data_IF_878252535629
#
_entry.id   IF_878252535629
#
_cell.length_a   1.000
_cell.length_b   1.000
_cell.length_c   1.000
_cell.angle_alpha   90.00
_cell.angle_beta   90.00
_cell.angle_gamma   90.00
#
_symmetry.space_group_name_H-M   'P 1'
#
loop_
_entity.id
_entity.type
_entity.pdbx_description
1 polymer ?
#
# COMPACT_ATOMS: atom_id res chain seq x y z
N UNK A 1 -0.56 -8.17 3.89
CA UNK A 1 -0.33 -6.60 3.00
C UNK A 1 -2.15 -6.20 3.75
N UNK A 2 -2.66 -5.44 3.55
CA UNK A 2 -3.43 -4.65 3.75
C UNK A 2 -3.46 -3.04 3.14
N UNK A 3 -4.18 -3.16 2.01
CA UNK A 3 -4.87 -1.47 1.20
C UNK A 3 -5.99 -0.85 1.87
N UNK A 4 -5.91 0.49 1.64
CA UNK A 4 -7.30 0.75 2.45
C UNK A 4 -8.08 1.53 1.01
N UNK A 5 -9.12 1.80 1.08
CA UNK A 5 -9.54 2.88 0.10
C UNK A 5 -10.66 3.63 0.44
N UNK A 6 -10.88 4.57 -0.15
CA UNK A 6 -11.72 5.68 0.54
C UNK A 6 -12.35 6.39 -0.92
N UNK A 7 -13.28 6.96 -0.69
CA UNK A 7 -14.08 8.50 -2.07
C UNK A 7 -12.56 9.18 -2.98
N UNK A 8 -12.85 9.01 -4.05
CA UNK A 8 -11.94 10.24 -4.62
C UNK A 8 -12.80 11.74 -4.93
N UNK A 9 -13.61 11.92 -4.35
CA UNK A 9 -14.45 12.53 -4.40
C UNK A 9 -16.05 12.52 -4.99
N UNK A 10 -16.74 13.63 -4.74
CA UNK A 10 -17.94 13.79 -5.49
C UNK A 10 -17.88 14.22 -7.14
N UNK A 11 -16.91 14.26 -7.92
CA UNK A 11 -16.29 14.59 -9.19
C UNK A 11 -16.32 12.96 -9.91
N UNK A 12 -16.35 11.79 -9.07
CA UNK A 12 -16.28 10.56 -9.49
C UNK A 12 -16.94 9.99 -8.53
N UNK A 13 -18.25 9.84 -8.68
CA UNK A 13 -19.09 8.45 -8.03
C UNK A 13 -19.09 7.46 -7.92
N UNK A 14 -19.10 6.07 -6.99
CA UNK A 14 -18.73 5.30 -7.12
C UNK A 14 -17.43 4.28 -7.34
N UNK A 15 -16.03 6.08 -7.49
CA UNK A 15 -14.57 5.28 -7.40
C UNK A 15 -14.03 5.42 -6.01
N UNK A 16 -13.15 4.21 -5.89
CA UNK A 16 -12.54 4.38 -4.71
C UNK A 16 -10.83 4.46 -5.12
N UNK A 17 -10.36 5.27 -4.35
CA UNK A 17 -8.95 5.51 -4.25
C UNK A 17 -8.11 4.75 -3.36
N UNK A 18 -7.07 4.59 -3.65
CA UNK A 18 -6.14 3.91 -2.63
C UNK A 18 -5.61 5.13 -1.63
N UNK A 19 -6.07 5.21 -0.20
CA UNK A 19 -5.60 5.99 0.51
C UNK A 19 -4.67 5.63 1.79
N UNK A 20 -4.64 4.36 1.97
CA UNK A 20 -3.51 3.54 3.02
C UNK A 20 -3.05 2.13 2.54
N UNK A 21 -2.22 2.02 3.02
CA UNK A 21 -0.52 0.76 2.93
C UNK A 21 -1.02 0.33 4.41
N UNK A 22 -0.89 -0.91 4.65
CA UNK A 22 -0.19 -1.55 5.82
C UNK A 22 -0.02 -2.70 5.15
N UNK A 23 1.83 -3.21 6.14
CA UNK A 23 2.40 -4.27 5.50
C UNK A 23 2.85 -4.70 6.79
N UNK A 24 2.42 -5.89 7.78
CA UNK A 24 2.94 -6.37 8.52
C UNK A 24 4.24 -7.53 8.21
N UNK A 25 5.13 -7.93 8.65
CA UNK A 25 6.43 -9.09 9.23
C UNK A 25 6.61 -9.29 10.33
N UNK A 26 6.14 -10.56 10.54
CA UNK A 26 6.16 -10.87 12.38
C UNK A 26 5.80 -9.70 12.99
N UNK A 27 6.13 -9.05 14.01
CA UNK A 27 6.01 -8.34 14.89
C UNK A 27 6.27 -6.83 14.47
N UNK A 28 6.85 -6.92 13.14
CA UNK A 28 6.99 -5.07 12.41
C UNK A 28 5.88 -4.88 11.81
N UNK A 29 5.76 -4.03 11.84
CA UNK A 29 4.66 -3.10 11.10
C UNK A 29 4.98 -1.77 9.98
N UNK A 30 4.45 -1.88 9.30
CA UNK A 30 4.53 -0.74 7.90
C UNK A 30 3.26 0.20 7.82
N UNK A 31 2.67 1.64 8.37
CA UNK A 31 1.74 2.04 7.77
C UNK A 31 1.58 3.14 7.28
N UNK A 32 1.20 3.42 6.09
CA UNK A 32 1.06 4.38 5.52
C UNK A 32 -0.45 5.20 5.36
N UNK A 33 -0.77 6.44 5.59
CA UNK A 33 -2.13 6.47 5.10
C UNK A 33 -2.29 8.06 4.69
N UNK A 34 -2.85 8.50 3.54
CA UNK A 34 -2.77 9.33 2.93
C UNK A 34 -4.82 10.18 3.24
N UNK A 35 -5.66 9.78 4.05
CA UNK A 35 -6.87 10.22 4.42
C UNK A 35 -7.22 9.92 5.39
N UNK A 36 -7.60 10.96 6.42
CA UNK A 36 -8.37 11.31 7.94
C UNK A 36 -9.47 10.58 8.15
N UNK A 37 -10.11 10.31 7.05
CA UNK A 37 -11.65 9.53 7.28
C UNK A 37 -11.84 8.70 6.07
N UNK A 38 -12.31 7.52 6.38
CA UNK A 38 -12.82 6.74 5.05
C UNK A 38 -14.57 7.44 4.93
N UNK A 39 -15.04 7.26 3.71
CA UNK A 39 -15.90 8.10 3.00
C UNK A 39 -16.38 7.34 1.71
N UNK A 40 -17.01 6.91 1.72
CA UNK A 40 -18.08 6.57 0.00
C UNK A 40 -17.97 7.93 -0.92
N UNK A 41 -18.50 8.85 -0.05
CA UNK A 41 -19.25 9.61 -1.27
C UNK A 41 -17.92 11.14 -1.00
N UNK A 42 -17.50 11.18 -0.16
CA UNK A 42 -16.55 12.59 0.47
C UNK A 42 -15.38 12.53 0.56
N UNK A 43 -14.21 12.94 0.17
CA UNK A 43 -12.85 13.08 0.02
C UNK A 43 -12.22 13.37 1.32
N UNK A 44 -11.55 12.97 1.69
CA UNK A 44 -10.90 13.50 3.21
C UNK A 44 -9.25 12.71 3.46
N UNK A 45 -8.96 13.76 2.22
CA UNK A 45 -7.34 13.59 2.30
C UNK A 45 -6.45 14.35 3.33
N UNK A 46 -5.81 13.89 4.02
CA UNK A 46 -4.68 14.88 4.78
C UNK A 46 -4.17 15.69 4.02
N UNK A 47 -3.63 16.47 4.04
CA UNK A 47 -2.44 17.47 3.58
C UNK A 47 -1.04 16.58 3.69
N UNK A 48 -0.43 16.15 4.60
CA UNK A 48 0.01 15.73 4.54
C UNK A 48 0.17 13.79 4.80
N UNK A 49 0.96 12.73 3.82
CA UNK A 49 0.65 11.47 4.44
C UNK A 49 1.29 10.94 5.81
N UNK A 50 0.32 10.16 6.80
CA UNK A 50 0.80 10.19 7.69
C UNK A 50 1.46 8.51 7.72
N UNK A 51 2.90 8.40 8.24
CA UNK A 51 3.68 6.93 8.50
C UNK A 51 3.94 7.01 9.31
N UNK A 52 3.83 5.58 9.84
CA UNK A 52 3.93 4.87 10.75
C UNK A 52 4.79 3.58 10.84
N UNK A 53 5.95 3.36 11.63
CA UNK A 53 6.95 2.32 11.65
C UNK A 53 7.24 1.61 13.41
N UNK A 54 7.13 0.55 13.41
CA UNK A 54 7.14 0.08 14.73
C UNK A 54 8.10 -1.21 14.10
N UNK A 55 9.88 -1.22 14.54
CA UNK A 55 10.54 -2.36 14.33
C UNK A 55 10.49 -3.38 15.54
N UNK A 56 10.10 -4.32 15.14
CA UNK A 56 10.45 -5.78 16.65
C UNK A 56 12.31 -6.03 16.36
N UNK A 57 12.37 -6.30 14.86
CA UNK A 57 13.78 -6.31 14.33
C UNK A 57 13.99 -5.90 13.56
N UNK A 58 14.74 -5.53 13.06
CA UNK A 58 15.46 -4.15 11.54
C UNK A 58 15.54 -4.86 10.54
N UNK A 59 15.72 -6.56 11.01
CA UNK A 59 15.81 -7.67 9.83
C UNK A 59 14.51 -8.28 9.29
N UNK A 60 13.37 -7.66 9.94
CA UNK A 60 11.18 -7.68 9.87
C UNK A 60 11.40 -7.02 8.34
N UNK A 61 12.20 -6.15 7.87
CA UNK A 61 11.71 -5.63 6.70
C UNK A 61 12.76 -4.39 6.38
N UNK A 62 13.15 -4.19 4.73
CA UNK A 62 14.19 -3.20 4.31
C UNK A 62 13.27 -2.24 3.89
N UNK A 63 12.64 -0.85 3.68
CA UNK A 63 12.41 0.23 3.50
C UNK A 63 13.19 0.92 2.50
N UNK A 64 13.09 0.81 1.25
CA UNK A 64 13.46 2.29 0.96
C UNK A 64 12.62 3.28 -0.04
N UNK A 65 12.81 4.80 0.50
CA UNK A 65 11.77 5.47 0.34
C UNK A 65 12.86 6.69 -1.12
N UNK A 66 12.44 7.21 -2.12
CA UNK A 66 13.18 7.81 -3.35
C UNK A 66 11.57 8.74 -3.34
N UNK A 67 11.79 9.65 -3.39
CA UNK A 67 10.73 10.99 -4.00
C UNK A 67 9.44 10.11 -3.81
N UNK A 68 8.74 10.23 -3.03
CA UNK A 68 7.47 9.22 -2.60
C UNK A 68 7.36 7.94 -3.36
N UNK A 69 8.19 7.42 -3.86
CA UNK A 69 8.52 6.25 -4.15
C UNK A 69 8.53 5.04 -2.83
N UNK A 70 7.99 4.44 -2.55
CA UNK A 70 8.03 3.40 -1.47
C UNK A 70 8.41 2.16 -1.94
N UNK A 71 9.83 1.37 -1.46
CA UNK A 71 10.06 0.21 -2.10
C UNK A 71 10.07 -0.77 -0.65
N UNK A 72 9.71 -2.01 -0.12
CA UNK A 72 9.51 -2.50 0.67
C UNK A 72 10.02 -3.88 0.50
N UNK A 73 10.99 -4.67 1.06
CA UNK A 73 11.50 -6.12 1.09
C UNK A 73 11.01 -6.44 2.06
N UNK A 74 10.26 -7.66 2.45
CA UNK A 74 10.19 -8.75 3.16
C UNK A 74 11.27 -9.57 3.35
N UNK A 75 11.63 -10.38 4.81
CA UNK A 75 12.76 -11.06 4.89
C UNK A 75 12.67 -12.37 3.53
N UNK A 76 11.59 -12.93 3.47
CA UNK A 76 11.23 -13.86 2.13
C UNK A 76 11.76 -13.80 0.63
N UNK A 77 11.87 -11.61 0.80
CA UNK A 77 12.20 -11.91 -0.60
C UNK A 77 11.41 -10.95 -1.04
N UNK A 78 9.52 -11.18 -0.84
CA UNK A 78 8.72 -10.51 -1.18
C UNK A 78 9.13 -8.63 -1.33
N UNK A 79 8.80 -8.49 -2.44
CA UNK A 79 9.04 -7.07 -2.81
C UNK A 79 7.55 -5.99 -2.88
N UNK A 80 7.38 -5.40 -2.06
CA UNK A 80 6.38 -4.48 -2.79
C UNK A 80 6.80 -2.91 -2.40
N UNK A 81 6.08 -2.43 -3.82
CA UNK A 81 6.31 -1.23 -4.65
C UNK A 81 4.92 -0.37 -5.22
N UNK A 82 5.36 1.18 -3.96
CA UNK A 82 4.09 2.07 -4.68
C UNK A 82 4.53 3.76 -4.42
N UNK A 83 3.65 4.05 -5.36
CA UNK A 83 3.97 5.69 -4.94
C UNK A 83 2.85 6.46 -4.53
N UNK A 84 3.23 7.51 -3.67
CA UNK A 84 1.97 9.02 -3.91
C UNK A 84 1.75 9.63 -4.83
N UNK A 85 0.87 9.71 -5.58
CA UNK A 85 0.43 10.55 -6.26
C UNK A 85 -0.37 11.63 -5.77
N UNK A 86 -0.17 12.94 -5.68
CA UNK A 86 -1.19 14.25 -5.35
C UNK A 86 -1.35 13.67 -4.08
N UNK A 87 -2.43 12.78 -3.79
CA UNK A 87 -2.86 12.26 -2.02
C UNK A 87 -3.29 11.29 -1.99
N UNK A 88 -3.17 10.37 -3.04
CA UNK A 88 -3.31 9.09 -2.74
C UNK A 88 -2.42 8.20 -3.02
N UNK A 89 -2.68 6.93 -3.35
CA UNK A 89 -1.55 5.69 -3.48
C UNK A 89 -2.14 5.52 -5.08
N UNK A 90 -1.09 5.62 -5.93
CA UNK A 90 -1.34 5.43 -7.32
C UNK A 90 -1.67 3.86 -7.43
N UNK A 91 -0.39 3.25 -7.11
CA UNK A 91 -0.31 1.81 -7.39
C UNK A 91 0.33 0.94 -6.56
N UNK A 92 0.00 -0.01 -6.34
CA UNK A 92 0.56 -0.81 -5.32
C UNK A 92 0.96 -2.18 -6.03
N UNK A 93 2.01 -2.61 -6.26
CA UNK A 93 2.68 -3.49 -7.06
C UNK A 93 3.73 -4.24 -6.06
N UNK A 94 2.94 -6.15 -6.16
CA UNK A 94 3.42 -6.85 -5.35
C UNK A 94 4.08 -7.88 -5.81
N UNK A 95 5.61 -7.81 -5.72
CA UNK A 95 6.26 -8.88 -6.30
C UNK A 95 6.66 -10.47 -5.18
N UNK A 96 5.93 -11.39 -5.60
CA UNK A 96 5.72 -12.50 -4.64
C UNK A 96 7.03 -12.91 -4.55
N UNK A 97 7.63 -13.41 -3.19
CA UNK A 97 8.83 -14.73 -3.44
C UNK A 97 8.76 -15.79 -3.99
N UNK A 98 9.52 -16.49 -4.09
CA UNK A 98 9.33 -18.03 -4.54
C UNK A 98 8.47 -19.28 -3.07
N UNK A 99 8.74 -18.27 -2.04
CA UNK A 99 8.16 -19.27 -1.28
C UNK A 99 6.43 -18.43 -0.81
N UNK A 100 6.11 -17.43 -1.84
CA UNK A 100 4.43 -17.14 -1.78
C UNK A 100 3.96 -18.09 -2.43
N UNK A 101 4.24 -18.65 -3.57
CA UNK A 101 3.79 -19.74 -4.48
C UNK A 101 3.13 -20.85 -4.00
N UNK A 102 2.02 -20.78 -4.34
CA UNK A 102 0.93 -21.45 -3.68
C UNK A 102 0.28 -21.41 -2.37
N UNK A 103 0.89 -20.35 -1.77
CA UNK A 103 1.12 -20.21 -0.34
C UNK A 103 -0.23 -18.91 0.14
N UNK A 104 0.61 -17.71 -0.53
CA UNK A 104 -0.08 -16.65 -0.69
C UNK A 104 -1.56 -16.53 -1.42
N UNK A 105 -2.48 -15.68 -0.66
CA UNK A 105 -3.76 -15.43 -1.15
C UNK A 105 -4.16 -14.20 -0.74
N UNK A 106 -5.05 -13.62 -1.28
CA UNK A 106 -5.93 -12.38 -0.92
C UNK A 106 -6.58 -11.93 -2.32
N UNK A 107 -6.60 -10.56 -2.84
CA UNK A 107 -7.59 -9.82 -3.47
C UNK A 107 -6.52 -10.11 -5.31
N UNK A 108 -4.95 -10.41 -4.78
CA UNK A 108 -4.24 -10.08 -6.04
C UNK A 108 -4.32 -11.79 -6.29
N UNK A 109 -4.94 -12.84 -5.66
CA UNK A 109 -5.22 -14.30 -6.14
C UNK A 109 -4.10 -15.20 -5.47
N UNK A 110 -3.62 -16.29 -5.75
CA UNK A 110 -2.79 -17.04 -5.49
C UNK A 110 -1.89 -16.83 -6.33
N UNK A 111 -0.21 -17.26 -5.91
CA UNK A 111 0.72 -16.79 -6.97
C UNK A 111 0.94 -18.07 -7.37
N UNK A 112 0.99 -18.62 -8.68
CA UNK A 112 1.13 -20.13 -9.19
C UNK A 112 1.66 -20.08 -10.30
N UNK A 113 2.86 -21.02 -10.45
CA UNK A 113 3.63 -21.47 -11.88
C UNK A 113 2.51 -21.76 -13.12
N UNK A 114 1.40 -22.05 -12.96
CA UNK A 114 0.33 -22.26 -13.81
C UNK A 114 0.28 -20.94 -14.21
N UNK A 115 -0.32 -21.30 -15.90
CA UNK A 115 -1.36 -19.93 -16.28
C UNK A 115 -2.28 -20.11 -16.31
N UNK A 116 -2.90 -21.14 -15.20
CA UNK A 116 -4.72 -21.47 -15.43
C UNK A 116 -4.95 -19.95 -14.45
N UNK A 117 -5.99 -19.33 -15.09
CA UNK A 117 -6.79 -18.18 -14.09
C UNK A 117 -7.69 -18.40 -13.40
N UNK A 118 -7.75 -20.34 -13.55
CA UNK A 118 -9.12 -20.75 -12.11
C UNK A 118 -9.19 -20.49 -11.44
N UNK A 119 -8.03 -20.08 -10.23
CA UNK A 119 -7.84 -19.80 -9.46
C UNK A 119 -7.35 -18.78 -8.71
N UNK A 120 -7.37 -17.58 -9.77
CA UNK A 120 -7.37 -16.28 -9.56
C UNK A 120 -8.05 -15.61 -8.51
N UNK A 121 -9.75 -15.60 -8.79
CA UNK A 121 -10.63 -16.07 -7.76
C UNK A 121 -10.83 -16.77 -6.71
N UNK A 122 -10.31 -17.17 -5.71
CA UNK A 122 -10.44 -18.03 -4.46
C UNK A 122 -10.90 -17.00 -3.74
N UNK A 123 -12.10 -17.50 -3.06
CA UNK A 123 -13.00 -16.97 -2.18
C UNK A 123 -11.54 -17.41 -0.38
N UNK A 124 -11.93 -16.47 0.51
CA UNK A 124 -11.04 -16.83 1.86
C UNK A 124 -11.36 -17.83 2.33
N UNK A 125 -12.42 -18.34 2.69
CA UNK A 125 -12.61 -19.46 3.05
C UNK A 125 -12.96 -20.72 2.38
N UNK A 126 -13.24 -20.78 1.17
CA UNK A 126 -14.04 -21.61 0.63
C UNK A 126 -13.51 -22.41 -0.66
N UNK A 127 -12.21 -21.60 -1.21
CA UNK A 127 -11.71 -22.09 -2.37
C UNK A 127 -11.83 -21.37 -3.65
N UNK A 128 -11.76 -21.44 -4.65
CA UNK A 128 -11.69 -20.95 -6.15
C UNK A 128 -13.30 -20.42 -6.53
N UNK A 129 -14.12 -19.51 -7.19
CA UNK A 129 -15.09 -18.89 -7.30
C UNK A 129 -15.16 -18.31 -8.30
N UNK A 130 -16.03 -17.92 -9.25
CA UNK A 130 -16.46 -17.54 -10.32
C UNK A 130 -16.99 -15.93 -10.00
N UNK A 131 -17.57 -15.60 -9.30
CA UNK A 131 -17.68 -14.35 -8.68
C UNK A 131 -17.25 -13.22 -8.50
N UNK A 132 -16.63 -12.57 -9.37
CA UNK A 132 -15.76 -11.41 -8.75
C UNK A 132 -16.35 -10.17 -7.80
N UNK A 133 -17.27 -10.40 -7.26
CA UNK A 133 -17.81 -9.43 -6.41
C UNK A 133 -17.83 -10.59 -5.00
N UNK A 134 -18.02 -11.30 -4.62
CA UNK A 134 -18.32 -12.24 -3.64
C UNK A 134 -16.79 -12.92 -3.45
N UNK A 135 -15.88 -12.78 -4.71
CA UNK A 135 -14.50 -12.90 -4.43
C UNK A 135 -14.00 -11.56 -4.10
N UNK A 136 -14.32 -10.27 -4.42
CA UNK A 136 -13.57 -8.73 -3.42
C UNK A 136 -13.95 -8.88 -2.21
N UNK A 137 -15.48 -9.41 -2.04
CA UNK A 137 -16.20 -8.99 -0.62
C UNK A 137 -15.19 -9.95 0.36
N UNK A 138 -15.35 -11.47 -0.17
CA UNK A 138 -14.77 -12.54 0.96
C UNK A 138 -13.44 -11.93 1.56
N UNK A 139 -12.81 -11.21 0.97
CA UNK A 139 -11.37 -10.48 1.13
C UNK A 139 -11.47 -9.13 2.39
N UNK A 140 -12.41 -8.58 2.55
CA UNK A 140 -12.61 -7.68 3.03
C UNK A 140 -12.15 -7.76 4.52
N UNK A 141 -12.01 -6.80 4.59
CA UNK A 141 -11.75 -7.20 6.73
C UNK A 141 -13.00 -6.21 6.89
N UNK A 142 -13.69 -6.46 8.17
CA UNK A 142 -14.80 -6.10 8.94
C UNK A 142 -14.42 -5.11 10.15
N UNK A 143 -15.15 -4.22 10.80
CA UNK A 143 -14.77 -4.22 11.99
C UNK A 143 -14.74 -5.14 13.36
N UNK A 144 -15.66 -6.13 12.76
CA UNK A 144 -15.42 -7.56 13.98
C UNK A 144 -14.22 -7.96 13.94
N UNK A 145 -13.10 -7.63 12.90
CA UNK A 145 -12.47 -8.17 13.26
C UNK A 145 -11.26 -7.75 13.42
N UNK A 146 -11.01 -7.20 14.84
CA UNK A 146 -10.17 -6.35 15.31
C UNK A 146 -8.82 -6.99 15.33
N UNK A 147 -8.52 -8.20 15.23
CA UNK A 147 -7.01 -8.79 15.47
C UNK A 147 -6.30 -8.80 13.86
N UNK A 148 -6.84 -8.52 12.55
CA UNK A 148 -6.39 -7.98 11.57
C UNK A 148 -6.79 -6.89 11.28
N UNK A 149 -7.29 -5.86 11.58
CA UNK A 149 -6.78 -4.55 11.26
C UNK A 149 -5.50 -3.38 12.01
N UNK A 150 -4.58 -3.80 10.75
CA UNK A 150 -3.74 -2.83 10.83
C UNK A 150 -3.41 -1.31 11.02
N UNK A 151 -4.44 -0.62 10.55
CA UNK A 151 -4.63 0.80 10.62
C UNK A 151 -5.37 1.75 11.99
N UNK A 152 -5.45 0.08 12.78
CA UNK A 152 -5.59 0.69 14.36
C UNK A 152 -4.55 1.44 15.17
N UNK A 153 -4.37 2.42 16.02
CA UNK A 153 -3.61 2.57 17.00
C UNK A 153 -2.60 1.78 17.38
N UNK A 154 -2.67 0.73 17.83
CA UNK A 154 -2.33 -0.60 18.21
C UNK A 154 -3.00 -1.97 18.11
N UNK A 155 -1.93 -2.17 16.86
CA UNK A 155 -2.56 -3.50 16.26
C UNK A 155 -2.12 -4.52 16.91
N UNK A 156 -2.72 -5.64 17.44
CA UNK A 156 -2.72 -7.17 18.30
C UNK A 156 -1.79 -7.68 17.66
N UNK A 157 -0.34 -7.91 18.43
CA UNK A 157 0.31 -8.89 17.63
C UNK A 157 0.24 -10.25 18.39
N UNK A 158 -0.24 -11.20 17.55
CA UNK A 158 -0.27 -12.65 17.80
C UNK A 158 1.35 -13.07 18.29
N UNK A 159 1.23 -13.03 19.29
CA UNK A 159 2.47 -14.47 20.42
C UNK A 159 2.48 -15.30 19.35
N UNK A 160 3.60 -15.90 19.01
CA UNK A 160 3.53 -17.44 18.59
C UNK A 160 4.36 -17.89 19.73
N UNK A 161 3.63 -18.48 20.26
CA UNK A 161 3.46 -19.83 21.31
C UNK A 161 5.17 -20.29 21.72
N UNK A 162 6.13 -20.17 21.12
CA UNK A 162 7.22 -21.20 21.04
C UNK A 162 8.61 -20.42 21.13
N UNK A 163 8.52 -19.04 21.89
CA UNK A 163 9.86 -18.37 22.70
C UNK A 163 9.54 -18.49 23.95
N UNK A 164 9.48 -19.70 24.28
CA UNK A 164 8.98 -19.59 25.72
C UNK A 164 10.27 -20.24 27.22
N UNK A 165 11.76 -19.66 26.57
CA UNK A 165 12.78 -20.21 27.21
C UNK A 165 13.99 -19.33 27.02
N UNK A 166 13.99 -18.05 27.05
CA UNK A 166 15.01 -17.06 27.55
C UNK A 166 14.54 -15.54 28.43
N UNK A 167 13.47 -15.78 29.03
CA UNK A 167 13.07 -15.16 30.28
C UNK A 167 14.22 -15.16 31.26
N UNK A 168 14.65 -13.79 30.89
CA UNK A 168 15.73 -13.48 32.46
C UNK A 168 15.16 -12.91 33.09
N UNK A 169 15.08 -13.59 34.56
CA UNK A 169 14.48 -13.31 35.74
C UNK A 169 15.34 -11.99 36.19
N UNK A 170 14.91 -10.77 36.28
CA UNK A 170 14.80 -9.60 37.74
C UNK A 170 14.09 -10.49 38.62
N UNK A 171 14.15 -10.89 39.51
CA UNK A 171 13.54 -10.98 40.66
C UNK A 171 13.60 -9.59 41.80
N UNK A 172 12.72 -9.08 42.02
CA UNK A 172 12.73 -8.22 42.85
C UNK A 172 11.42 -8.18 44.28
N UNK A 173 11.55 -8.85 45.22
CA UNK A 173 10.68 -9.61 46.16
C UNK A 173 10.09 -8.46 46.76
N UNK A 174 8.75 -8.07 46.43
CA UNK A 174 7.28 -8.29 46.88
C UNK A 174 6.13 -8.52 47.08
N UNK A 175 5.11 -9.53 46.79
CA UNK A 175 4.30 -10.25 46.92
C UNK A 175 3.19 -9.10 46.33
N UNK A 176 2.51 -9.89 45.37
CA UNK A 176 1.38 -10.14 45.55
C UNK A 176 0.09 -9.17 44.49
N UNK A 177 -0.03 -9.15 43.17
CA UNK A 177 -1.04 -9.81 42.32
C UNK A 177 -0.30 -10.10 41.19
N UNK A 178 -0.93 -10.81 40.43
CA UNK A 178 -0.77 -11.75 39.11
C UNK A 178 -1.14 -11.05 37.59
N UNK A 179 -0.32 -10.18 37.43
CA UNK A 179 0.04 -9.86 35.75
C UNK A 179 0.53 -10.41 35.28
N UNK A 180 -0.12 -10.95 33.87
CA UNK A 180 0.61 -11.97 32.99
C UNK A 180 -0.06 -10.68 31.67
N UNK A 181 0.58 -9.78 31.28
CA UNK A 181 0.93 -8.97 30.38
C UNK A 181 2.64 -9.54 29.70
N UNK A 182 2.45 -10.17 28.98
CA UNK A 182 4.10 -10.23 28.22
C UNK A 182 4.28 -8.96 26.97
N UNK A 183 4.76 -8.11 27.18
CA UNK A 183 5.07 -7.11 25.93
C UNK A 183 6.12 -7.24 25.17
N UNK A 184 6.08 -7.74 23.93
CA UNK A 184 7.29 -7.00 23.14
C UNK A 184 6.86 -5.63 23.00
N UNK A 185 8.11 -5.20 24.24
CA UNK A 185 7.94 -3.74 24.13
C UNK A 185 9.11 -3.34 23.28
N UNK A 186 8.41 -3.20 21.91
CA UNK A 186 9.77 -2.38 20.86
C UNK A 186 9.94 -1.25 21.46
N UNK A 187 10.94 -0.96 22.37
CA UNK A 187 11.19 0.15 22.95
C UNK A 187 11.09 1.79 22.22
N UNK A 188 11.25 1.37 20.85
CA UNK A 188 11.18 2.70 19.63
C UNK A 188 10.23 2.86 18.94
N UNK A 189 9.53 3.71 18.37
CA UNK A 189 8.35 4.10 18.03
C UNK A 189 9.49 5.11 17.35
N UNK A 190 10.01 5.16 15.80
CA UNK A 190 10.53 5.89 15.09
C UNK A 190 9.74 6.71 14.03
N UNK A 191 9.16 7.92 14.16
CA UNK A 191 7.95 8.95 13.94
C UNK A 191 9.29 9.90 13.19
N UNK A 192 9.34 9.61 11.74
CA UNK A 192 9.38 10.52 10.88
C UNK A 192 8.68 11.20 9.71
N UNK A 193 8.54 12.63 10.09
CA UNK A 193 8.21 13.49 9.07
C UNK A 193 9.60 13.87 8.14
N UNK A 194 9.24 13.45 6.74
CA UNK A 194 9.93 13.00 5.84
C UNK A 194 11.48 14.30 5.70
N UNK A 195 12.66 13.49 6.29
CA UNK A 195 13.39 14.38 6.16
C UNK A 195 14.80 13.46 6.27
N UNK A 196 14.57 11.98 5.66
CA UNK A 196 16.29 11.57 5.83
C UNK A 196 17.31 11.60 4.72
N UNK A 197 18.01 12.97 5.18
CA UNK A 197 18.72 12.95 4.39
C UNK A 197 20.18 12.64 4.63
N UNK A 198 20.80 11.28 4.32
CA UNK A 198 22.22 10.67 4.67
C UNK A 198 23.45 11.26 3.79
N UNK A 199 24.51 11.96 4.23
CA UNK A 199 25.42 12.68 3.66
C UNK A 199 26.35 11.99 2.78
N UNK A 200 26.25 11.90 1.65
CA UNK A 200 27.26 11.36 0.43
C UNK A 200 28.34 13.09 0.39
N UNK A 201 29.96 12.62 0.34
CA UNK A 201 30.67 13.11 0.50
C UNK A 201 30.92 14.56 -0.63
N UNK A 202 30.83 15.19 -0.47
CA UNK A 202 30.93 16.76 -1.71
C UNK A 202 32.56 16.42 -2.47
N UNK A 203 33.07 16.39 -3.61
CA UNK A 203 34.00 17.01 -3.91
C UNK A 203 33.80 18.54 -4.15
N UNK A 204 34.92 19.31 -3.55
CA UNK A 204 35.32 20.68 -3.52
C UNK A 204 34.71 21.51 -4.36
N UNK A 205 34.84 22.77 -4.16
CA UNK A 205 34.75 24.45 -4.39
C UNK A 205 34.21 24.62 -5.54
N UNK A 206 33.13 25.82 -5.49
CA UNK A 206 33.87 27.24 -5.82
C UNK A 206 32.71 28.10 -5.08
N UNK A 207 32.95 29.42 -4.45
CA UNK A 207 32.26 30.48 -4.00
C UNK A 207 31.86 31.43 -4.70
N UNK A 208 30.25 31.85 -4.21
CA UNK A 208 30.03 33.64 -3.89
C UNK A 208 28.84 33.75 -3.25
N UNK A 209 28.36 33.75 -1.88
CA UNK A 209 28.45 35.67 -1.76
C UNK A 209 27.27 35.64 -2.19
N UNK A 210 25.74 35.99 -1.13
CA UNK A 210 26.00 36.72 -0.13
C UNK A 210 25.02 36.75 0.98
N UNK A 211 24.67 36.58 2.23
CA UNK A 211 23.76 37.13 3.17
C UNK A 211 22.49 37.82 2.98
N UNK A 212 21.65 36.35 3.82
CA UNK A 212 20.72 36.45 4.61
C UNK A 212 20.95 36.00 5.75
N UNK A 213 20.82 36.34 7.03
CA UNK A 213 20.76 35.34 8.42
C UNK A 213 19.39 34.96 8.59
N UNK A 214 19.23 34.08 8.09
CA UNK A 214 17.79 33.33 8.65
C UNK A 214 18.47 32.75 9.79
N UNK A 215 17.83 32.72 10.93
CA UNK A 215 17.83 32.84 12.45
C UNK A 215 17.07 31.40 12.60
N UNK A 216 17.85 30.51 12.48
CA UNK A 216 17.83 28.89 13.04
C UNK A 216 17.31 29.11 14.47
N UNK A 217 16.41 28.91 14.48
CA UNK A 217 15.52 28.86 15.67
C UNK A 217 15.93 27.32 16.16
N UNK A 218 17.21 26.94 16.43
CA UNK A 218 17.34 25.69 17.40
C UNK A 218 16.00 25.52 18.12
N UNK A 219 15.21 24.77 18.09
CA UNK A 219 14.19 24.09 19.14
C UNK A 219 15.25 23.62 20.12
N UNK A 220 14.92 24.06 21.25
CA UNK A 220 15.88 23.71 22.77
C UNK A 220 15.16 22.02 22.74
N UNK A 221 16.00 21.48 22.84
CA UNK A 221 15.45 20.02 23.22
C UNK A 221 15.02 20.53 25.06
N UNK A 222 14.03 20.47 25.70
CA UNK A 222 13.42 20.76 26.77
C UNK A 222 12.13 20.36 26.56
N UNK A 223 11.51 19.11 27.01
CA UNK A 223 10.15 18.72 27.38
C UNK A 223 9.03 19.61 26.23
N UNK A 224 8.89 19.12 25.06
CA UNK A 224 7.81 18.46 24.38
C UNK A 224 7.89 17.58 24.04
N UNK A 225 7.55 16.48 24.23
CA UNK A 225 7.03 15.03 23.67
C UNK A 225 6.53 15.19 22.64
N UNK A 226 6.84 15.45 21.10
CA UNK A 226 5.60 15.52 20.38
C UNK A 226 5.61 14.36 19.59
N UNK A 227 4.96 13.80 20.26
CA UNK A 227 4.69 12.07 19.97
C UNK A 227 3.53 12.71 19.02
N UNK A 228 3.61 12.27 17.67
CA UNK A 228 2.68 12.26 16.69
C UNK A 228 1.83 11.09 16.94
N UNK A 229 0.51 11.48 17.78
CA UNK A 229 -0.02 10.15 17.70
C UNK A 229 -0.69 9.69 16.72
N UNK A 230 -0.85 8.16 16.34
CA UNK A 230 -1.69 8.08 15.00
C UNK A 230 -3.27 8.17 15.25
N UNK A 231 -3.48 9.47 14.84
CA UNK A 231 -5.09 9.38 15.07
C UNK A 231 -5.42 8.15 14.41
N UNK A 232 -6.78 7.65 15.61
CA UNK A 232 -7.60 6.85 14.85
C UNK A 232 -8.16 6.67 13.91
N UNK A 233 -8.24 5.87 12.54
CA UNK A 233 -8.92 5.97 11.84
C UNK A 233 -10.50 6.28 11.72
N UNK A 234 -11.38 7.20 11.27
CA UNK A 234 -12.39 7.44 11.69
C UNK A 234 -13.48 7.01 10.40
N UNK A 235 -14.11 6.48 10.56
CA UNK A 235 -15.43 6.27 9.39
C UNK A 235 -16.33 6.90 9.27
N UNK A 236 -17.12 7.36 8.23
CA UNK A 236 -17.85 8.27 8.07
C UNK A 236 -19.01 7.60 7.78
N UNK A 237 -20.71 8.00 8.09
CA UNK A 237 -21.69 7.43 8.29
C UNK A 237 -22.38 6.35 6.57
N UNK A 238 -21.93 6.96 5.50
CA UNK A 238 -22.52 6.40 4.47
C UNK A 238 -21.61 5.32 3.96
N UNK A 239 -20.42 4.71 5.17
CA UNK A 239 -19.60 3.82 5.28
C UNK A 239 -20.36 2.33 5.72
N UNK A 240 -21.65 1.59 5.27
CA UNK A 240 -22.53 0.76 5.76
C UNK A 240 -21.56 -0.56 5.36
N UNK A 241 -21.55 -1.13 6.28
CA UNK A 241 -20.87 -2.64 5.61
C UNK A 241 -21.60 -3.43 4.99
N UNK A 242 -22.79 -3.58 4.94
CA UNK A 242 -23.81 -4.34 4.26
C UNK A 242 -24.36 -4.34 3.15
N UNK A 243 -24.26 -2.72 2.84
CA UNK A 243 -24.61 -2.28 1.66
C UNK A 243 -23.73 -2.95 0.06
N UNK A 244 -24.04 -3.33 -0.60
CA UNK A 244 -23.67 -3.74 -1.93
C UNK A 244 -24.33 -2.32 -3.00
N UNK A 245 -22.31 -2.60 -3.49
CA UNK A 245 -22.78 -1.46 -4.65
C UNK A 245 -23.34 -1.93 -5.87
N UNK A 246 -24.38 -1.01 -6.60
CA UNK A 246 -24.73 -0.64 -7.92
C UNK A 246 -23.93 -0.95 -8.97
N UNK A 247 -23.12 -2.06 -9.83
CA UNK A 247 -22.55 -2.60 -10.65
C UNK A 247 -22.26 -0.80 -11.68
N UNK A 248 -20.89 -0.61 -11.67
CA UNK A 248 -20.89 0.88 -12.89
C UNK A 248 -20.91 0.41 -14.26
N UNK A 249 -21.73 1.53 -14.47
CA UNK A 249 -22.00 1.43 -15.71
C UNK A 249 -21.17 3.21 -16.08
N UNK A 250 -21.30 3.23 -17.69
CA UNK A 250 -20.41 4.51 -18.69
C UNK A 250 -21.63 5.45 -18.17
N UNK A 251 -20.40 7.01 -17.95
CA UNK A 251 -21.25 8.23 -17.87
C UNK A 251 -20.42 8.95 -18.54
N UNK A 252 -20.85 9.81 -18.17
CA UNK A 252 -20.18 11.58 -18.62
C UNK A 252 -20.31 11.26 -20.57
N UNK A 253 -21.39 10.79 -21.20
CA UNK A 253 -21.26 10.04 -22.79
C UNK A 253 -19.75 9.43 -23.02
N UNK A 254 -19.56 9.13 -22.00
CA UNK A 254 -18.81 7.39 -22.47
C UNK A 254 -19.62 6.43 -22.96
N UNK A 255 -19.02 5.49 -23.65
CA UNK A 255 -19.68 3.98 -24.30
C UNK A 255 -18.46 3.17 -23.73
N UNK A 256 -18.99 1.90 -24.19
CA UNK A 256 -17.79 0.61 -24.44
C UNK A 256 -16.65 0.83 -25.29
N UNK A 257 -17.40 1.34 -26.56
CA UNK A 257 -16.20 1.12 -27.80
C UNK A 257 -16.18 2.47 -27.78
N UNK A 258 -15.99 3.76 -27.21
CA UNK A 258 -14.91 5.12 -26.89
C UNK A 258 -14.07 4.84 -26.15
N UNK A 259 -14.65 4.05 -25.16
CA UNK A 259 -13.38 3.61 -23.92
C UNK A 259 -12.49 2.86 -24.69
N UNK A 260 -12.67 1.66 -25.03
CA UNK A 260 -11.82 0.17 -26.09
C UNK A 260 -10.87 1.71 -26.96
N UNK A 261 -11.60 2.22 -27.90
CA UNK A 261 -11.36 3.00 -28.85
C UNK A 261 -9.54 4.15 -27.96
N UNK A 262 -9.88 4.15 -27.06
CA UNK A 262 -9.32 5.60 -26.60
C UNK A 262 -7.28 4.59 -25.93
N UNK A 263 -8.14 3.35 -24.99
CA UNK A 263 -7.37 2.67 -24.11
C UNK A 263 -6.27 1.85 -24.98
N UNK A 264 -7.01 1.26 -26.54
CA UNK A 264 -5.85 0.10 -27.21
C UNK A 264 -5.43 1.52 -28.06
N UNK A 265 -5.24 2.99 -27.99
CA UNK A 265 -4.70 3.80 -29.32
C UNK A 265 -3.80 4.23 -27.97
N UNK A 266 -3.95 4.69 -26.93
CA UNK A 266 -3.19 4.88 -25.80
C UNK A 266 -1.82 3.97 -25.57
N UNK A 267 -2.02 2.80 -25.18
CA UNK A 267 -1.28 1.75 -24.99
C UNK A 267 -0.61 1.49 -26.56
N UNK A 268 -1.32 1.06 -27.83
CA UNK A 268 -0.74 0.88 -28.36
C UNK A 268 0.44 2.18 -28.73
N UNK A 269 0.44 3.24 -29.07
CA UNK A 269 0.85 4.30 -29.34
C UNK A 269 2.72 4.44 -27.78
N UNK A 270 2.47 3.72 -26.46
CA UNK A 270 3.57 3.44 -25.79
C UNK A 270 4.06 2.61 -26.47
N UNK A 271 3.24 1.28 -26.64
CA UNK A 271 4.59 -0.12 -27.56
C UNK A 271 5.20 0.54 -28.44
N UNK A 272 4.62 1.57 -29.49
CA UNK A 272 5.06 1.62 -30.48
C UNK A 272 6.46 3.01 -30.45
N UNK A 273 7.23 2.94 -29.02
CA UNK A 273 8.03 3.51 -28.36
C UNK A 273 9.24 2.22 -28.94
N UNK A 274 10.14 2.55 -30.01
CA UNK A 274 10.87 1.52 -29.93
C UNK A 274 12.24 0.84 -28.92
N UNK A 275 11.77 1.27 -27.70
CA UNK A 275 12.03 0.22 -26.61
C UNK A 275 11.59 -1.21 -26.21
N UNK A 276 9.99 -1.12 -26.62
CA UNK A 276 9.04 -2.02 -26.31
C UNK A 276 8.52 -3.07 -27.14
N UNK A 277 8.76 -2.75 -28.72
CA UNK A 277 8.86 -3.13 -30.03
C UNK A 277 8.67 -4.48 -30.22
N UNK A 278 9.86 -5.09 -29.59
CA UNK A 278 10.50 -6.85 -29.76
C UNK A 278 9.41 -7.77 -28.27
N UNK A 279 7.72 -7.08 -27.92
CA UNK A 279 8.01 -7.99 -26.81
C UNK A 279 6.14 -8.46 -27.05
N UNK A 280 6.27 -9.56 -27.67
CA UNK A 280 5.14 -10.12 -28.40
C UNK A 280 4.86 -10.45 -27.01
N UNK A 281 5.04 -11.33 -26.22
CA UNK A 281 4.48 -11.67 -25.11
C UNK A 281 3.70 -11.32 -24.26
N UNK A 282 3.71 -9.99 -24.31
CA UNK A 282 2.87 -8.85 -22.79
C UNK A 282 1.44 -9.28 -22.90
N UNK A 283 0.86 -9.38 -21.81
CA UNK A 283 -0.89 -9.51 -21.95
C UNK A 283 -1.40 -7.67 -22.55
N UNK A 284 -1.26 -7.43 -23.44
CA UNK A 284 -1.54 -6.22 -23.35
C UNK A 284 -2.80 -5.83 -23.57
N UNK A 285 -3.92 -7.00 -23.87
CA UNK A 285 -5.39 -7.28 -23.81
C UNK A 285 -5.88 -6.87 -22.25
N UNK A 286 -4.93 -8.00 -21.52
CA UNK A 286 -5.39 -7.19 -19.73
C UNK A 286 -5.61 -5.49 -19.33
N UNK A 287 -4.35 -5.36 -20.02
CA UNK A 287 -4.07 -3.35 -19.86
C UNK A 287 -5.23 -2.97 -20.11
N UNK A 288 -5.62 -3.52 -21.52
CA UNK A 288 -6.52 -2.37 -22.36
C UNK A 288 -8.50 -2.79 -21.85
N UNK A 289 -8.37 -4.11 -21.28
CA UNK A 289 -9.58 -4.59 -20.22
C UNK A 289 -9.65 -3.57 -19.03
N UNK A 290 -8.66 -3.28 -18.36
CA UNK A 290 -8.34 -3.16 -17.28
C UNK A 290 -8.51 -1.37 -17.46
N UNK A 291 -8.05 -0.56 -18.07
CA UNK A 291 -8.11 0.82 -18.67
C UNK A 291 -9.69 0.94 -18.94
N UNK A 292 -10.07 0.02 -19.75
CA UNK A 292 -11.58 0.64 -20.61
C UNK A 292 -12.67 0.39 -19.09
N UNK A 293 -12.26 -0.38 -18.15
CA UNK A 293 -13.30 -0.46 -16.54
C UNK A 293 -13.41 0.58 -15.65
N UNK A 294 -11.81 1.29 -15.81
CA UNK A 294 -11.75 2.39 -15.11
C UNK A 294 -12.02 3.48 -15.64
N UNK A 295 -12.22 3.61 -17.19
CA UNK A 295 -13.16 4.75 -17.82
C UNK A 295 -14.42 4.76 -17.25
N UNK A 296 -15.45 3.24 -17.68
CA UNK A 296 -16.43 3.05 -16.83
C UNK A 296 -16.77 3.80 -15.93
N UNK A 297 -15.75 3.07 -14.77
CA UNK A 297 -16.12 3.71 -12.91
C UNK A 297 -15.48 4.92 -12.82
N UNK A 298 -14.24 5.24 -13.61
CA UNK A 298 -14.69 6.97 -13.43
C UNK A 298 -15.43 7.89 -14.43
N UNK A 299 -15.59 7.46 -15.83
CA UNK A 299 -16.77 8.01 -16.47
C UNK A 299 -15.40 9.48 -17.22
N UNK A 300 -14.09 9.36 -16.79
CA UNK A 300 -13.12 10.19 -17.88
C UNK A 300 -11.59 9.26 -17.77
N UNK A 301 -11.06 10.17 -18.24
CA UNK A 301 -9.31 9.11 -18.83
C UNK A 301 -8.75 9.66 -17.72
N UNK A 302 -9.20 10.03 -16.48
CA UNK A 302 -8.12 10.17 -15.51
C UNK A 302 -7.13 9.15 -15.02
N UNK A 303 -7.59 8.17 -15.03
CA UNK A 303 -6.58 6.76 -14.68
C UNK A 303 -5.73 6.40 -15.69
N UNK A 304 -6.08 7.18 -17.17
CA UNK A 304 -5.46 6.62 -18.37
C UNK A 304 -4.04 6.30 -18.46
N UNK A 305 -3.16 7.29 -17.80
CA UNK A 305 -1.88 7.29 -17.85
C UNK A 305 -0.98 6.33 -16.49
N UNK A 306 -2.09 5.94 -15.27
CA UNK A 306 -1.84 5.39 -14.46
C UNK A 306 -1.51 4.04 -14.65
N UNK A 307 -2.90 3.58 -16.01
CA UNK A 307 -2.52 1.82 -16.03
C UNK A 307 -1.16 2.00 -17.60
N UNK A 308 -1.06 2.76 -18.75
CA UNK A 308 0.05 2.84 -19.22
C UNK A 308 1.07 2.61 -18.55
N UNK A 309 1.25 3.37 -17.52
CA UNK A 309 2.97 3.23 -16.18
C UNK A 309 2.89 1.70 -15.89
N UNK A 310 1.89 1.07 -14.91
CA UNK A 310 1.49 0.29 -14.60
C UNK A 310 2.10 -0.88 -15.61
N UNK A 311 1.26 -1.07 -16.68
CA UNK A 311 2.01 -1.89 -17.64
C UNK A 311 3.25 -2.22 -18.14
N UNK A 312 3.60 -0.67 -18.30
CA UNK A 312 5.22 -0.20 -18.96
C UNK A 312 5.98 -1.21 -17.73
N UNK A 313 6.03 -0.42 -16.05
CA UNK A 313 6.97 -1.22 -15.29
C UNK A 313 6.07 -2.54 -15.46
N UNK A 314 5.97 -3.62 -15.78
CA UNK A 314 5.01 -4.67 -15.84
C UNK A 314 6.00 -5.24 -17.09
N UNK A 315 6.15 -4.55 -18.05
CA UNK A 315 7.11 -5.09 -19.17
C UNK A 315 8.90 -4.90 -18.18
N UNK A 316 9.15 -3.44 -18.43
CA UNK A 316 10.26 -3.41 -17.12
C UNK A 316 10.71 -4.56 -16.81
N UNK A 317 10.12 -4.77 -15.93
CA UNK A 317 10.25 -5.89 -14.62
C UNK A 317 10.15 -7.55 -15.22
N UNK A 318 9.59 -7.77 -16.26
CA UNK A 318 10.17 -8.97 -16.90
C UNK A 318 11.52 -9.46 -17.98
N UNK A 319 11.84 -7.62 -18.37
CA UNK A 319 13.15 -7.73 -19.31
C UNK A 319 14.53 -7.54 -18.65
N UNK A 320 14.34 -6.96 -17.11
CA UNK A 320 15.28 -6.53 -16.11
C UNK A 320 15.10 -7.46 -15.00
N UNK A 321 14.51 -9.37 -14.93
CA UNK A 321 15.19 -9.91 -14.00
C UNK A 321 16.33 -10.14 -13.27
N UNK A 322 16.63 -9.37 -12.23
CA UNK A 322 17.89 -9.30 -11.77
C UNK A 322 18.81 -10.72 -11.58
N UNK A 323 19.41 -10.86 -12.46
CA UNK A 323 20.21 -11.59 -12.30
C UNK A 323 20.93 -11.40 -10.72
N UNK A 324 20.00 -12.71 -10.32
CA UNK A 324 20.36 -13.74 -8.50
C UNK A 324 21.93 -13.67 -8.35
#
# INVERSE_FOLDING_TARGET
>A
IHALFTSCGSRFPGTSCICGIAIRSKESLFVLRTCEQISRTEKYFLQQPVVSLTYCDKTDMVIENTNNNYKIILPIATEIQFSIARRFISVISIKPAVKDINTAKGLCGVPSTSKDPSDDFTHRDYGPINDGQIFADSWRISSEMVDEQLFNEEPEFLKTDNDANNSIVIVDNNQNNLDLATYCSCDHPYWSTDSLDDPLPQPQRRKRSANFPHKISKRSLNNNDDVVDFKPLIYSDDVNETEIESPATFRNGWTSDGAYTICFNNINDALQNDMYKDYVDVPVDKFIEACVKDIEVAGDTTFLTDTVNAMVTSILTELFPRSS
#
